data_IF_589831777023
#
_entry.id   IF_589831777023
#
_cell.length_a   1.000
_cell.length_b   1.000
_cell.length_c   1.000
_cell.angle_alpha   90.00
_cell.angle_beta   90.00
_cell.angle_gamma   90.00
#
_symmetry.space_group_name_H-M   'P 1'
#
loop_
_entity.id
_entity.type
_entity.pdbx_description
1 polymer ?
#
# COMPACT_ATOMS: atom_id res chain seq x y z
N UNK A 1 1.29 21.82 -13.83
CA UNK A 1 2.12 22.16 -13.09
C UNK A 1 3.43 21.24 -13.48
N UNK A 2 4.00 21.63 -14.32
CA UNK A 2 5.35 20.54 -14.33
C UNK A 2 6.15 20.90 -13.64
N UNK A 3 6.50 19.57 -12.45
CA UNK A 3 7.37 19.16 -11.91
C UNK A 3 8.73 19.36 -11.84
N UNK A 4 9.39 20.66 -11.76
CA UNK A 4 10.62 20.13 -12.06
C UNK A 4 11.63 19.92 -11.22
N UNK A 5 11.15 19.36 -10.12
CA UNK A 5 11.82 18.93 -9.39
C UNK A 5 11.39 18.08 -8.33
N UNK A 6 11.92 16.72 -8.02
CA UNK A 6 11.75 15.68 -7.26
C UNK A 6 12.54 15.71 -6.21
N UNK A 7 11.85 15.22 -5.01
CA UNK A 7 12.82 14.66 -3.93
C UNK A 7 12.15 13.21 -3.59
N UNK A 8 13.12 12.26 -3.54
CA UNK A 8 12.84 11.16 -2.86
C UNK A 8 13.52 10.48 -1.69
N UNK A 9 13.37 10.08 -0.85
CA UNK A 9 14.21 9.85 0.34
C UNK A 9 13.97 7.90 0.65
N UNK A 10 14.27 7.52 1.86
CA UNK A 10 14.63 6.29 1.79
C UNK A 10 13.17 6.48 2.66
N UNK A 11 11.94 5.06 2.33
CA UNK A 11 11.04 4.18 2.99
C UNK A 11 11.14 4.62 4.80
N UNK A 12 12.18 4.31 4.86
CA UNK A 12 12.55 4.55 6.45
C UNK A 12 12.89 5.40 6.99
N UNK A 13 12.73 6.71 6.48
CA UNK A 13 13.00 8.03 6.69
C UNK A 13 12.16 8.69 7.74
N UNK A 14 12.24 9.35 7.98
CA UNK A 14 11.35 10.78 9.40
C UNK A 14 11.88 9.79 10.83
N UNK A 15 10.80 10.70 11.27
CA UNK A 15 10.69 10.57 13.09
C UNK A 15 9.19 9.22 13.20
N UNK A 16 9.30 8.55 14.29
CA UNK A 16 8.52 7.91 14.57
C UNK A 16 7.19 9.19 15.40
N UNK A 17 6.04 9.18 15.16
CA UNK A 17 4.82 9.71 15.68
C UNK A 17 4.60 9.67 17.41
N UNK A 18 5.74 10.30 18.40
CA UNK A 18 5.67 10.02 19.49
C UNK A 18 4.45 10.03 20.04
N UNK A 19 3.02 10.42 19.79
CA UNK A 19 2.07 10.97 20.41
C UNK A 19 0.94 10.33 19.47
N UNK A 20 1.20 8.84 18.91
CA UNK A 20 0.06 8.33 18.32
C UNK A 20 -0.24 7.49 19.59
N UNK A 21 -1.14 7.70 20.06
CA UNK A 21 -2.34 7.39 20.81
C UNK A 21 -2.89 5.74 20.61
N UNK A 22 -2.30 5.12 19.81
CA UNK A 22 -3.04 3.78 19.38
C UNK A 22 -2.86 2.94 20.46
N UNK A 23 -3.96 1.92 21.27
CA UNK A 23 -3.20 1.22 21.74
C UNK A 23 -2.62 -0.20 21.36
N UNK A 24 -1.94 -0.31 20.11
CA UNK A 24 -1.15 -0.85 19.57
C UNK A 24 0.07 0.10 19.54
N UNK A 25 1.35 -0.56 19.75
CA UNK A 25 2.45 -0.58 19.55
C UNK A 25 2.81 -0.64 18.59
N UNK A 26 2.46 0.40 17.69
CA UNK A 26 2.81 0.31 16.08
C UNK A 26 4.34 1.07 16.47
N UNK A 27 4.85 -0.27 16.01
CA UNK A 27 6.74 -0.82 15.72
C UNK A 27 6.84 0.35 14.11
N UNK A 28 6.51 1.69 14.62
CA UNK A 28 7.60 2.48 13.45
C UNK A 28 8.78 1.83 12.97
N UNK A 29 8.22 1.34 11.58
CA UNK A 29 10.08 1.05 10.99
C UNK A 29 10.65 2.92 10.59
N UNK A 30 10.28 3.86 10.90
CA UNK A 30 10.83 4.44 10.68
C UNK A 30 12.21 5.11 11.61
N UNK A 31 13.24 5.05 10.95
CA UNK A 31 14.42 5.80 11.54
C UNK A 31 15.22 6.93 11.03
N UNK A 32 15.14 7.86 11.81
CA UNK A 32 15.54 9.75 11.79
C UNK A 32 16.64 9.79 11.13
N UNK A 33 16.38 9.69 9.40
CA UNK A 33 17.31 9.34 8.68
C UNK A 33 17.37 10.43 7.74
N UNK A 34 18.52 11.70 7.24
CA UNK A 34 18.20 12.14 6.65
C UNK A 34 18.42 12.03 4.88
N UNK A 35 19.07 11.15 4.22
CA UNK A 35 19.24 10.71 3.12
C UNK A 35 18.06 11.28 2.02
N UNK A 36 18.70 11.85 1.12
CA UNK A 36 17.26 12.74 0.24
C UNK A 36 18.21 12.48 -1.12
N UNK A 37 17.64 12.37 -2.20
CA UNK A 37 17.79 12.26 -3.48
C UNK A 37 16.88 13.31 -4.21
N UNK A 38 17.89 14.47 -4.47
CA UNK A 38 17.29 15.31 -5.46
C UNK A 38 17.79 15.63 -6.78
N UNK A 39 16.35 15.04 -7.81
CA UNK A 39 16.49 15.10 -9.10
C UNK A 39 15.65 16.74 -9.47
N UNK A 40 16.46 17.45 -10.08
CA UNK A 40 16.10 18.77 -10.93
C UNK A 40 16.03 18.54 -12.17
N UNK A 41 15.23 19.06 -13.29
CA UNK A 41 15.20 18.46 -14.72
C UNK A 41 15.48 20.24 -14.95
N UNK A 42 16.56 19.87 -16.00
CA UNK A 42 17.35 21.45 -16.69
C UNK A 42 16.17 21.88 -17.64
N UNK A 43 16.04 23.25 -17.35
CA UNK A 43 15.15 24.02 -17.87
C UNK A 43 15.56 23.94 -19.28
N UNK A 44 16.64 23.90 -20.36
CA UNK A 44 17.17 23.73 -21.36
C UNK A 44 17.17 22.99 -22.09
N UNK A 45 16.80 21.25 -21.40
CA UNK A 45 17.29 20.50 -22.08
C UNK A 45 16.06 18.83 -21.49
N UNK A 46 16.06 18.02 -22.41
CA UNK A 46 15.35 16.91 -22.00
C UNK A 46 16.44 16.37 -20.58
N UNK A 47 16.94 16.65 -19.88
CA UNK A 47 18.25 15.93 -19.03
C UNK A 47 17.49 16.18 -18.01
N UNK A 48 17.96 15.70 -16.56
CA UNK A 48 17.62 15.45 -15.18
C UNK A 48 19.27 15.62 -14.98
N UNK A 49 19.06 16.28 -13.65
CA UNK A 49 20.37 16.58 -12.54
C UNK A 49 19.79 15.81 -11.32
N UNK A 50 20.60 14.83 -11.01
CA UNK A 50 20.71 13.81 -9.62
C UNK A 50 21.34 14.10 -8.86
N UNK A 51 21.38 14.78 -8.02
CA UNK A 51 22.25 15.00 -6.25
C UNK A 51 21.43 14.15 -5.01
N UNK A 52 23.12 13.33 -5.04
CA UNK A 52 22.30 12.42 -3.30
C UNK A 52 22.94 13.96 -2.31
N UNK A 53 21.69 14.33 -1.02
CA UNK A 53 22.28 14.39 -0.33
C UNK A 53 22.38 13.55 1.26
N UNK A 54 23.71 13.19 1.85
CA UNK A 54 23.58 12.63 2.94
C UNK A 54 23.35 10.78 2.79
N UNK A 55 24.73 10.44 1.84
CA UNK A 55 24.23 9.14 1.36
C UNK A 55 24.40 7.96 2.51
N UNK A 56 25.34 8.00 3.84
CA UNK A 56 25.24 6.97 4.80
C UNK A 56 23.70 6.37 5.16
N UNK A 57 23.52 5.43 5.01
CA UNK A 57 22.70 4.63 5.86
C UNK A 57 22.28 3.81 7.29
N UNK A 58 21.64 3.94 7.91
CA UNK A 58 21.56 3.32 9.59
C UNK A 58 21.07 1.77 9.75
N UNK A 59 21.27 1.42 7.99
CA UNK A 59 20.40 -0.05 8.00
C UNK A 59 20.60 -0.43 6.75
N UNK A 60 21.80 -1.74 6.78
CA UNK A 60 21.69 -2.51 5.22
C UNK A 60 20.78 -2.01 3.98
N UNK A 61 21.30 -2.57 3.28
CA UNK A 61 20.56 -1.98 1.42
C UNK A 61 19.59 -3.91 2.08
N UNK A 62 18.37 -3.87 1.26
CA UNK A 62 17.63 -5.09 1.68
C UNK A 62 17.53 -5.23 0.23
N UNK A 63 17.75 -6.89 -0.13
CA UNK A 63 18.16 -7.61 -1.56
C UNK A 63 16.47 -7.90 -1.56
N UNK A 64 15.44 -8.60 -0.91
CA UNK A 64 13.99 -8.31 -0.36
C UNK A 64 13.06 -7.04 -0.65
N UNK A 65 13.09 -6.44 -2.02
CA UNK A 65 12.21 -5.49 -2.09
C UNK A 65 10.51 -5.78 -1.06
N UNK A 66 10.18 -6.73 -0.61
CA UNK A 66 9.51 -6.50 0.19
C UNK A 66 9.42 -6.22 1.65
N UNK A 67 10.44 -5.95 1.75
CA UNK A 67 10.79 -4.91 3.22
C UNK A 67 10.52 -3.66 3.21
N UNK A 68 10.73 -3.10 1.99
CA UNK A 68 9.62 -1.70 1.88
C UNK A 68 8.20 -1.48 1.84
N UNK A 69 7.98 -0.80 2.50
CA UNK A 69 6.60 -0.82 2.09
C UNK A 69 5.87 -0.05 1.40
N UNK A 70 6.26 0.78 0.49
CA UNK A 70 6.53 1.01 -0.81
C UNK A 70 5.81 -0.07 -2.11
N UNK A 71 6.88 -1.01 -1.92
CA UNK A 71 6.78 -2.35 -2.86
C UNK A 71 5.54 -3.16 -2.62
N UNK A 72 5.00 -2.71 -1.37
CA UNK A 72 3.70 -3.98 -0.74
C UNK A 72 2.62 -3.21 -0.63
N UNK A 73 2.41 -1.85 -1.36
CA UNK A 73 1.28 -1.11 -1.75
C UNK A 73 0.46 -1.86 -2.97
N UNK A 74 -1.32 -1.95 -3.18
CA UNK A 74 -1.48 -2.78 -4.58
C UNK A 74 -1.37 -1.55 -5.19
N UNK A 75 -1.65 -1.83 -6.85
CA UNK A 75 -1.71 -0.58 -7.65
C UNK A 75 -3.20 -0.78 -7.84
N UNK A 76 -4.06 -0.22 -9.42
CA UNK A 76 -5.23 0.33 -9.04
C UNK A 76 -5.97 -0.90 -9.52
N UNK A 77 -5.39 -2.09 -10.54
CA UNK A 77 -5.93 -3.21 -10.78
C UNK A 77 -6.33 -3.82 -10.09
N UNK A 78 -5.13 -4.43 -9.32
CA UNK A 78 -5.10 -5.27 -8.09
C UNK A 78 -5.94 -4.79 -6.81
N UNK A 79 -6.32 -3.85 -6.81
CA UNK A 79 -7.08 -3.23 -5.50
C UNK A 79 -8.65 -3.23 -6.20
N UNK A 80 -8.91 -3.25 -7.33
CA UNK A 80 -10.32 -3.38 -8.47
C UNK A 80 -10.35 -4.68 -8.17
N UNK A 81 -9.29 -5.89 -8.33
CA UNK A 81 -9.92 -6.78 -8.48
C UNK A 81 -9.62 -7.62 -6.71
N UNK A 82 -9.18 -7.48 -5.89
CA UNK A 82 -9.44 -7.81 -4.83
C UNK A 82 -10.81 -7.46 -4.49
N UNK A 83 -11.70 -5.88 -4.63
CA UNK A 83 -12.43 -5.70 -4.86
C UNK A 83 -13.70 -6.47 -4.73
N UNK A 84 -13.33 -6.86 -6.09
CA UNK A 84 -14.57 -7.84 -6.93
C UNK A 84 -14.62 -9.06 -6.39
N UNK A 85 -13.31 -9.88 -5.97
CA UNK A 85 -12.84 -10.94 -5.36
C UNK A 85 -13.88 -11.22 -4.05
N UNK A 86 -13.70 -10.09 -3.06
CA UNK A 86 -14.08 -9.69 -1.62
C UNK A 86 -16.09 -9.61 -2.35
N UNK A 87 -16.00 -8.71 -2.80
CA UNK A 87 -17.87 -8.79 -3.27
C UNK A 87 -18.48 -9.76 -3.74
N UNK A 88 -17.42 -11.27 -4.42
CA UNK A 88 -18.28 -12.61 -4.34
C UNK A 88 -17.65 -13.34 -3.28
N UNK A 89 -17.70 -12.77 -2.21
CA UNK A 89 -17.55 -13.57 -0.88
C UNK A 89 -16.56 -14.28 -0.76
N UNK A 90 -15.59 -14.12 -1.56
CA UNK A 90 -14.22 -15.26 -1.22
C UNK A 90 -13.53 -14.89 0.09
N UNK A 91 -13.19 -15.27 1.11
CA UNK A 91 -11.83 -15.45 2.14
C UNK A 91 -10.81 -14.64 1.52
N UNK A 92 -10.47 -13.96 2.16
CA UNK A 92 -8.65 -13.11 2.45
C UNK A 92 -8.05 -14.02 1.67
N UNK A 93 -7.78 -15.39 2.36
CA UNK A 93 -6.91 -16.37 1.88
C UNK A 93 -7.45 -16.92 0.60
N UNK A 94 -8.15 -17.07 0.23
CA UNK A 94 -8.28 -17.80 -1.24
C UNK A 94 -8.25 -16.77 -2.18
N UNK A 95 -8.49 -15.15 -2.38
CA UNK A 95 -8.31 -14.41 -2.54
C UNK A 95 -6.49 -14.27 -2.44
N UNK A 96 -5.99 -14.63 -1.87
CA UNK A 96 -4.26 -14.48 -2.14
C UNK A 96 -3.88 -15.39 -3.17
N UNK A 97 -4.17 -17.05 -2.56
CA UNK A 97 -4.08 -18.10 -3.46
C UNK A 97 -3.86 -17.60 -4.90
N UNK A 98 -5.09 -17.07 -5.33
CA UNK A 98 -5.58 -16.61 -6.31
C UNK A 98 -4.69 -15.52 -7.51
N UNK A 99 -4.68 -14.51 -6.73
CA UNK A 99 -3.40 -13.61 -7.19
C UNK A 99 -1.80 -14.25 -7.03
N UNK A 100 -1.38 -14.63 -6.04
CA UNK A 100 -0.63 -15.26 -6.16
C UNK A 100 -0.09 -16.33 -7.61
N UNK A 101 -1.47 -17.17 -8.02
CA UNK A 101 -0.86 -18.27 -9.03
C UNK A 101 -1.41 -17.15 -10.95
N UNK A 102 -1.59 -15.94 -10.12
CA UNK A 102 -1.64 -14.90 -11.78
C UNK A 102 -0.03 -14.82 -11.98
N UNK A 103 0.96 -14.98 -11.60
CA UNK A 103 2.06 -14.60 -11.90
C UNK A 103 2.59 -12.88 -12.73
N UNK A 104 1.71 -12.20 -11.87
CA UNK A 104 2.40 -10.81 -11.73
C UNK A 104 3.51 -10.55 -11.11
N UNK A 105 4.48 -10.92 -12.05
CA UNK A 105 5.96 -10.70 -11.15
C UNK A 105 6.43 -9.60 -10.41
N UNK A 106 5.87 -8.25 -10.55
CA UNK A 106 6.74 -7.10 -9.79
C UNK A 106 5.99 -6.63 -8.59
N UNK A 107 4.90 -7.49 -7.93
CA UNK A 107 4.31 -6.72 -6.94
C UNK A 107 3.41 -8.00 -6.04
N UNK A 108 4.29 -7.73 -4.80
CA UNK A 108 3.32 -9.17 -4.03
C UNK A 108 2.05 -9.50 -2.81
N UNK A 109 1.56 -10.24 -3.36
CA UNK A 109 0.82 -10.55 -2.46
C UNK A 109 0.43 -10.97 -1.01
N UNK A 110 0.82 -9.76 -0.01
CA UNK A 110 0.37 -10.31 1.56
C UNK A 110 -0.71 -10.00 1.83
N UNK A 111 -1.28 -11.04 2.56
CA UNK A 111 -2.55 -11.62 3.48
C UNK A 111 -2.91 -10.13 3.94
N UNK A 112 -1.78 -9.63 4.64
CA UNK A 112 -2.53 -8.43 5.56
C UNK A 112 -2.68 -7.35 4.94
N UNK A 113 -2.27 -7.49 3.70
CA UNK A 113 -2.53 -5.67 2.64
C UNK A 113 -4.33 -6.92 1.69
N UNK A 114 -4.68 -7.71 1.61
CA UNK A 114 -5.63 -7.89 1.41
C UNK A 114 -6.59 -7.45 2.44
N UNK A 115 -6.90 -7.71 3.72
CA UNK A 115 -7.49 -7.45 4.72
C UNK A 115 -7.69 -5.86 4.93
N UNK A 116 -6.34 -5.47 4.73
CA UNK A 116 -6.21 -3.40 4.76
C UNK A 116 -7.16 -3.11 3.71
N UNK A 117 -7.23 -4.04 2.81
CA UNK A 117 -8.16 -3.29 1.14
C UNK A 117 -9.51 -3.48 1.67
N UNK A 118 -9.86 -4.85 2.09
CA UNK A 118 -11.09 -5.47 2.39
C UNK A 118 -11.44 -4.28 3.17
N UNK A 119 -11.19 -4.00 4.21
CA UNK A 119 -11.26 -2.74 5.62
C UNK A 119 -11.61 -1.66 5.28
N UNK A 120 -11.10 -1.06 3.99
CA UNK A 120 -11.24 0.10 3.68
C UNK A 120 -12.35 0.98 3.24
N UNK A 121 -13.15 1.87 3.97
CA UNK A 121 -14.46 2.02 3.78
C UNK A 121 -14.82 2.26 2.27
N UNK A 122 -15.44 1.69 1.61
CA UNK A 122 -16.30 2.02 0.12
C UNK A 122 -16.09 4.05 0.63
N UNK A 123 -15.45 4.59 -0.41
CA UNK A 123 -16.41 5.62 -0.21
C UNK A 123 -17.78 6.27 -0.87
N UNK A 124 -18.22 5.08 -1.69
CA UNK A 124 -19.78 5.49 -2.05
C UNK A 124 -20.63 4.78 -0.12
N UNK A 125 -22.02 5.51 -0.61
CA UNK A 125 -22.51 5.71 0.81
C UNK A 125 -23.29 3.57 0.90
N UNK A 126 -22.43 2.96 1.05
CA UNK A 126 -23.31 1.90 1.51
C UNK A 126 -22.89 1.79 3.03
N UNK A 127 -23.88 1.50 3.89
CA UNK A 127 -23.64 1.24 5.46
C UNK A 127 -23.00 -0.17 5.32
N UNK A 128 -22.24 -0.75 6.34
CA UNK A 128 -22.09 -1.73 6.77
C UNK A 128 -22.97 -2.48 7.11
N UNK A 129 -23.79 -3.35 6.59
CA UNK A 129 -24.57 -4.39 6.78
C UNK A 129 -23.73 -5.38 7.19
N UNK A 130 -23.71 -5.67 8.45
CA UNK A 130 -22.35 -6.85 8.96
C UNK A 130 -22.77 -7.72 8.08
N UNK A 131 -22.23 -9.15 8.41
CA UNK A 131 -22.42 -10.66 7.72
C UNK A 131 -23.57 -11.11 8.22
N UNK A 132 -24.24 -11.11 9.25
CA UNK A 132 -25.36 -10.81 10.04
C UNK A 132 -26.49 -10.55 9.39
N UNK A 133 -26.35 -9.64 8.80
CA UNK A 133 -27.83 -8.72 7.88
C UNK A 133 -27.63 -9.30 6.41
N UNK A 134 -26.91 -9.81 5.77
CA UNK A 134 -26.99 -10.89 5.04
C UNK A 134 -27.42 -11.89 4.78
N UNK A 135 -27.52 -12.79 6.23
CA UNK A 135 -27.93 -13.80 6.36
C UNK A 135 -29.72 -13.78 6.82
N UNK A 136 -29.89 -12.60 7.29
CA UNK A 136 -31.41 -12.22 7.80
C UNK A 136 -32.18 -11.93 6.89
N UNK A 137 -31.31 -11.31 5.32
CA UNK A 137 -32.47 -11.23 4.29
C UNK A 137 -33.41 -11.95 3.60
N UNK A 138 -34.71 -12.25 4.44
CA UNK A 138 -35.67 -13.02 3.50
C UNK A 138 -35.83 -13.85 1.75
N UNK A 139 -35.40 -15.06 1.79
CA UNK A 139 -35.63 -15.34 0.48
C UNK A 139 -36.95 -14.96 -0.06
N UNK A 140 -36.78 -13.27 -1.20
CA UNK A 140 -37.89 -13.96 -2.06
C UNK A 140 -38.19 -14.65 -2.74
N UNK A 141 -39.21 -15.84 -1.96
CA UNK A 141 -39.58 -16.73 -2.71
C UNK A 141 -40.74 -16.61 -4.01
N UNK A 142 -39.72 -16.47 -5.26
CA UNK A 142 -40.62 -16.38 -6.42
C UNK A 142 -42.19 -17.08 -6.35
N UNK A 143 -43.28 -16.39 -6.55
CA UNK A 143 -44.48 -17.55 -6.56
C UNK A 143 -44.38 -17.02 -7.69
#
# INVERSE_FOLDING_TARGET
MTHNQIEIGCDRSGTPNPNKNSSKTVTSRKLDFPLRLYARKYANKATWNLKVKNPEHSHDSTDNIMEHPGFRKFNEHKTSQISQMSESLLLPRKIQAQLCSQRELYRPVTLQGIYNQVKKPRKTNCKPEGPLMLLLKPSKKKI
#
